data_IF_689098699732
#
_entry.id   IF_689098699732
#
_cell.length_a   1.000
_cell.length_b   1.000
_cell.length_c   1.000
_cell.angle_alpha   90.00
_cell.angle_beta   90.00
_cell.angle_gamma   90.00
#
_symmetry.space_group_name_H-M   'P 1'
#
loop_
_entity.id
_entity.type
_entity.pdbx_description
1 polymer ?
#
# COMPACT_ATOMS: atom_id res chain seq x y z
N UNK A 1 -11.48 -38.31 -42.89
CA UNK A 1 -10.15 -37.26 -42.97
C UNK A 1 -10.62 -36.09 -41.99
N UNK A 2 -12.06 -35.54 -42.10
CA UNK A 2 -12.75 -34.30 -41.87
C UNK A 2 -12.59 -34.40 -40.19
N UNK A 3 -13.02 -35.14 -39.34
CA UNK A 3 -13.08 -35.19 -38.02
C UNK A 3 -11.46 -35.01 -37.53
N UNK A 4 -10.51 -35.57 -38.02
CA UNK A 4 -9.11 -34.94 -37.46
C UNK A 4 -8.68 -33.91 -37.82
N UNK A 5 -9.11 -33.08 -38.77
CA UNK A 5 -8.99 -31.99 -39.09
C UNK A 5 -9.23 -30.96 -38.11
N UNK A 6 -10.57 -31.17 -37.70
CA UNK A 6 -11.57 -30.75 -37.02
C UNK A 6 -10.84 -30.76 -35.69
N UNK A 7 -10.45 -31.58 -35.50
CA UNK A 7 -10.00 -31.92 -33.75
C UNK A 7 -8.85 -30.81 -33.62
N UNK A 8 -7.90 -31.17 -34.78
CA UNK A 8 -6.34 -30.07 -34.79
C UNK A 8 -6.48 -29.21 -34.71
N UNK A 9 -7.38 -28.21 -35.18
CA UNK A 9 -7.88 -26.81 -35.11
C UNK A 9 -8.06 -26.54 -34.00
N UNK A 10 -9.58 -27.57 -33.12
CA UNK A 10 -9.74 -27.12 -32.06
C UNK A 10 -8.39 -27.23 -31.01
N UNK A 11 -7.48 -28.36 -30.74
CA UNK A 11 -6.37 -27.98 -29.97
C UNK A 11 -5.74 -26.44 -30.49
N UNK A 12 -5.27 -26.12 -31.66
CA UNK A 12 -4.59 -24.78 -32.04
C UNK A 12 -5.67 -24.08 -31.28
N UNK A 13 -6.47 -23.93 -31.75
CA UNK A 13 -7.65 -22.83 -31.15
C UNK A 13 -7.30 -22.50 -29.21
N UNK A 14 -7.30 -24.07 -28.87
CA UNK A 14 -7.33 -24.08 -27.33
C UNK A 14 -5.98 -23.45 -27.09
N UNK A 15 -5.01 -23.71 -27.19
CA UNK A 15 -3.67 -23.34 -27.04
C UNK A 15 -3.48 -21.92 -27.51
N UNK A 16 -3.92 -21.67 -28.40
CA UNK A 16 -4.05 -19.65 -28.44
C UNK A 16 -4.16 -19.16 -27.33
N UNK A 17 -6.23 -19.49 -27.34
CA UNK A 17 -6.88 -18.85 -25.95
C UNK A 17 -6.03 -19.30 -24.47
N UNK A 18 -5.21 -20.27 -24.38
CA UNK A 18 -4.30 -20.46 -23.02
C UNK A 18 -2.64 -19.68 -22.79
N UNK A 19 -2.48 -19.68 -24.53
CA UNK A 19 -1.47 -18.30 -24.52
C UNK A 19 -2.01 -16.84 -24.13
N UNK A 20 -2.85 -16.61 -24.12
CA UNK A 20 -3.30 -15.15 -24.28
C UNK A 20 -3.87 -14.89 -23.18
N UNK A 21 -4.63 -15.73 -22.41
CA UNK A 21 -4.61 -16.01 -20.81
C UNK A 21 -2.92 -15.98 -19.99
N UNK A 22 -2.53 -16.55 -20.59
CA UNK A 22 -1.05 -16.34 -19.74
C UNK A 22 -0.31 -14.64 -19.82
N UNK A 23 -0.68 -14.02 -20.85
CA UNK A 23 -0.31 -12.73 -21.26
C UNK A 23 -1.45 -11.35 -20.73
N UNK A 24 -2.51 -12.12 -20.04
CA UNK A 24 -3.53 -11.05 -19.53
C UNK A 24 -3.05 -11.30 -18.06
N UNK A 25 -2.61 -12.47 -17.35
CA UNK A 25 -2.46 -12.97 -15.70
C UNK A 25 -1.35 -11.79 -14.98
N UNK A 26 -0.56 -11.65 -16.23
CA UNK A 26 0.98 -10.71 -16.33
C UNK A 26 0.92 -9.42 -15.40
N UNK A 27 0.02 -9.67 -14.21
CA UNK A 27 0.46 -8.22 -13.76
C UNK A 27 2.05 -8.50 -13.04
N UNK A 28 2.80 -7.70 -13.59
CA UNK A 28 3.67 -7.09 -13.42
C UNK A 28 3.74 -6.09 -11.89
N UNK A 29 3.66 -6.92 -10.95
CA UNK A 29 3.65 -6.41 -9.60
C UNK A 29 5.35 -6.13 -9.19
N UNK A 30 6.37 -4.87 -9.76
CA UNK A 30 6.97 -4.05 -9.62
C UNK A 30 6.89 -4.17 -7.61
N UNK A 31 7.55 -5.60 -7.55
CA UNK A 31 8.11 -6.21 -5.83
C UNK A 31 9.00 -4.55 -5.34
N UNK A 32 7.33 -3.83 -4.41
CA UNK A 32 8.11 -2.56 -4.11
C UNK A 32 9.25 -2.83 -3.06
N UNK A 33 10.94 -2.48 -3.47
CA UNK A 33 11.98 -3.10 -3.12
C UNK A 33 11.59 -2.54 -1.57
N UNK A 34 11.98 -3.67 -0.47
CA UNK A 34 11.58 -2.73 0.93
C UNK A 34 12.78 -1.88 1.56
N UNK A 35 12.58 -1.06 2.35
CA UNK A 35 12.98 -0.32 3.09
C UNK A 35 13.90 -1.07 4.10
N UNK A 36 14.67 -1.18 4.71
CA UNK A 36 15.60 -1.93 5.79
C UNK A 36 15.57 -0.79 6.75
N UNK A 37 15.08 -1.29 7.73
CA UNK A 37 14.70 -0.61 9.11
C UNK A 37 15.82 -1.16 10.31
N UNK A 38 17.04 -0.82 10.16
CA UNK A 38 17.76 -1.47 11.19
C UNK A 38 18.94 -0.73 12.01
N UNK A 39 18.19 0.46 12.42
CA UNK A 39 18.19 1.45 13.56
C UNK A 39 17.62 1.51 14.59
N UNK A 40 17.58 1.61 15.93
CA UNK A 40 17.03 2.19 16.93
C UNK A 40 16.40 3.58 16.94
N UNK A 41 17.29 4.28 15.60
CA UNK A 41 17.52 5.71 15.94
C UNK A 41 15.79 5.79 14.58
N UNK A 42 15.14 7.34 14.56
CA UNK A 42 14.55 7.97 13.68
C UNK A 42 15.52 7.95 11.97
N UNK A 43 13.90 6.72 11.18
CA UNK A 43 15.30 7.07 10.14
C UNK A 43 13.70 7.42 8.93
N UNK A 44 14.35 8.44 7.90
CA UNK A 44 13.23 8.50 6.49
C UNK A 44 13.30 8.24 5.76
N UNK A 45 12.12 7.10 5.50
CA UNK A 45 12.24 6.34 4.15
C UNK A 45 11.91 7.34 2.63
N UNK A 46 13.26 6.70 1.82
CA UNK A 46 13.42 7.90 1.25
C UNK A 46 12.07 7.36 0.12
N UNK A 47 12.18 8.39 -0.98
CA UNK A 47 11.39 8.32 -2.10
C UNK A 47 11.04 7.17 -2.64
N UNK A 48 12.03 6.51 -3.40
CA UNK A 48 12.40 5.70 -4.68
C UNK A 48 11.56 3.73 -3.78
N UNK A 49 11.60 4.10 -2.15
CA UNK A 49 10.73 2.97 -1.46
C UNK A 49 9.21 2.87 -1.55
N UNK A 50 8.74 3.92 -2.06
CA UNK A 50 7.33 4.58 -1.89
C UNK A 50 6.65 4.09 -3.37
N UNK A 51 5.50 4.55 -3.08
CA UNK A 51 4.47 4.29 -4.28
C UNK A 51 3.15 4.97 -4.18
N UNK A 52 2.51 5.26 -5.01
CA UNK A 52 1.29 6.25 -4.70
C UNK A 52 0.08 5.88 -5.39
N UNK A 53 -1.10 6.43 -4.79
CA UNK A 53 -2.41 6.06 -5.79
C UNK A 53 -3.11 7.39 -5.18
N UNK A 54 -3.68 8.24 -6.39
CA UNK A 54 -4.90 8.97 -6.49
C UNK A 54 -5.85 8.89 -6.79
N UNK A 55 -6.93 9.79 -6.45
CA UNK A 55 -8.52 9.54 -6.43
C UNK A 55 -9.25 8.57 -5.76
N UNK A 56 -8.36 7.70 -4.93
CA UNK A 56 -9.46 6.92 -3.67
C UNK A 56 -9.21 7.98 -2.74
N UNK A 57 -10.74 7.58 -1.64
CA UNK A 57 -10.64 8.07 -0.60
C UNK A 57 -10.13 7.57 0.51
N UNK A 58 -10.47 7.46 2.22
CA UNK A 58 -9.83 6.74 3.08
C UNK A 58 -11.03 5.83 3.41
N UNK A 59 -12.14 5.60 2.59
CA UNK A 59 -12.96 4.57 3.45
C UNK A 59 -13.42 3.57 1.74
N UNK A 60 -12.59 3.70 0.90
CA UNK A 60 -12.23 2.77 0.18
C UNK A 60 -11.80 1.59 0.69
N UNK A 61 -12.54 0.50 -0.09
CA UNK A 61 -12.65 -1.00 0.72
C UNK A 61 -11.15 -1.79 0.74
N UNK A 62 -10.23 -2.40 1.57
CA UNK A 62 -9.06 -2.65 1.25
C UNK A 62 -8.89 -3.38 -0.14
N UNK A 63 -9.75 -4.72 -0.04
CA UNK A 63 -9.42 -5.35 -1.30
C UNK A 63 -8.83 -4.96 -2.43
N UNK A 64 -10.06 -3.38 -2.80
CA UNK A 64 -9.58 -2.43 -3.93
C UNK A 64 -8.13 -1.50 -3.92
N UNK A 65 -7.57 -1.21 -2.68
CA UNK A 65 -6.28 -0.72 -2.33
C UNK A 65 -5.31 -2.30 -2.73
N UNK A 66 -5.42 -3.18 -2.38
CA UNK A 66 -4.56 -4.02 -2.01
C UNK A 66 -4.17 -4.34 -4.20
N UNK A 67 -5.49 -4.29 -5.00
CA UNK A 67 -5.57 -4.75 -6.12
C UNK A 67 -5.39 -3.44 -7.07
N UNK A 68 -5.12 -2.56 -6.66
CA UNK A 68 -4.90 -0.77 -7.35
C UNK A 68 -3.38 -0.85 -8.00
N UNK A 69 -3.27 -0.41 -9.31
CA UNK A 69 -2.15 0.43 -9.88
C UNK A 69 -1.48 1.40 -9.10
N UNK A 70 -0.38 1.08 -8.36
CA UNK A 70 0.14 2.25 -7.83
C UNK A 70 1.04 2.77 -8.76
N UNK A 71 1.47 3.81 -8.73
CA UNK A 71 2.64 4.80 -9.52
C UNK A 71 3.83 5.62 -8.55
N UNK A 72 5.21 5.83 -9.24
CA UNK A 72 6.30 6.12 -8.58
C UNK A 72 6.11 7.43 -7.62
N UNK A 73 5.23 8.67 -8.32
CA UNK A 73 5.10 9.58 -8.09
C UNK A 73 3.48 10.09 -8.13
N UNK A 74 3.02 10.72 -6.83
CA UNK A 74 2.03 12.02 -7.07
C UNK A 74 2.07 13.09 -8.68
N UNK A 75 1.13 12.75 -9.35
CA UNK A 75 1.03 13.66 -10.28
C UNK A 75 0.25 14.87 -10.05
N UNK A 76 -0.77 14.57 -9.06
CA UNK A 76 -2.03 16.16 -9.32
C UNK A 76 -1.29 16.72 -7.68
N UNK A 77 -1.17 17.91 -7.63
CA UNK A 77 -0.90 18.47 -6.37
C UNK A 77 -1.73 18.55 -5.77
N UNK A 78 -3.53 18.92 -6.42
CA UNK A 78 -4.58 18.94 -5.83
C UNK A 78 -5.16 17.75 -4.78
N UNK A 79 -3.93 16.37 -5.09
CA UNK A 79 -4.08 15.17 -4.20
C UNK A 79 -3.81 15.26 -2.65
N UNK A 80 -2.49 16.43 -2.34
CA UNK A 80 -2.37 16.68 -1.34
C UNK A 80 -4.09 16.96 0.04
N UNK A 81 -4.87 17.57 -1.10
CA UNK A 81 -5.98 18.33 -0.44
C UNK A 81 -7.00 17.72 -0.28
N UNK A 82 -7.49 16.91 -1.66
CA UNK A 82 -8.34 15.18 -1.75
C UNK A 82 -7.85 14.34 -1.30
N UNK A 83 -6.57 13.65 -0.69
CA UNK A 83 -6.67 12.32 -0.69
C UNK A 83 -5.46 11.55 -1.38
N UNK A 84 -4.52 11.34 -0.64
CA UNK A 84 -3.49 10.52 -1.57
C UNK A 84 -3.30 9.16 -0.57
N UNK A 85 -3.10 7.82 -0.87
CA UNK A 85 -2.48 6.83 -0.50
C UNK A 85 -1.33 6.43 -0.86
N UNK A 86 -0.30 6.45 -0.13
CA UNK A 86 0.87 5.78 0.07
C UNK A 86 1.44 4.50 0.50
N UNK A 87 1.78 3.30 -0.52
CA UNK A 87 2.43 2.48 -0.29
C UNK A 87 3.89 1.80 0.02
N UNK A 88 4.07 1.14 1.04
CA UNK A 88 5.98 0.97 1.31
C UNK A 88 5.89 -0.45 2.11
N UNK A 89 7.06 -0.93 1.82
CA UNK A 89 7.12 -2.17 2.27
C UNK A 89 8.32 -1.94 3.40
N UNK A 90 8.29 -2.69 4.27
CA UNK A 90 9.55 -2.46 5.75
C UNK A 90 9.82 -3.91 6.08
N UNK A 91 11.59 -3.94 6.05
CA UNK A 91 11.88 -5.22 6.30
C UNK A 91 12.18 -4.79 7.98
N UNK A 92 11.25 -5.13 9.03
CA UNK A 92 12.05 -5.02 10.33
C UNK A 92 13.67 -5.41 11.04
N UNK A 93 14.21 -5.37 11.07
CA UNK A 93 15.83 -6.05 11.28
C UNK A 93 15.84 -5.07 12.32
N UNK A 94 15.33 -4.51 13.04
CA UNK A 94 15.49 -3.96 14.63
C UNK A 94 15.27 -4.61 15.63
N UNK A 95 15.88 -4.61 17.02
CA UNK A 95 15.48 -5.27 18.13
C UNK A 95 13.57 -5.05 18.41
N UNK A 96 13.00 -4.37 18.13
CA UNK A 96 11.64 -4.14 18.67
C UNK A 96 10.57 -4.30 17.25
N UNK A 97 9.60 -5.37 17.88
CA UNK A 97 8.04 -5.54 17.03
C UNK A 97 7.37 -3.84 16.93
N UNK A 98 7.60 -3.32 18.08
CA UNK A 98 6.95 -2.27 18.11
C UNK A 98 7.25 -1.10 17.50
N UNK A 99 6.83 -0.36 16.74
CA UNK A 99 7.85 0.53 15.80
C UNK A 99 6.73 1.72 15.43
N UNK A 100 7.25 2.84 15.62
CA UNK A 100 6.51 4.98 15.43
C UNK A 100 6.37 4.73 13.66
N UNK A 101 5.32 5.33 13.22
CA UNK A 101 5.47 5.77 12.17
C UNK A 101 5.66 7.74 12.22
N UNK A 102 6.09 7.96 11.77
CA UNK A 102 6.17 9.55 11.86
C UNK A 102 5.65 9.95 10.60
N UNK A 103 5.01 10.92 10.50
CA UNK A 103 4.68 11.12 9.22
C UNK A 103 4.74 12.69 9.57
N UNK A 104 4.41 13.34 8.07
CA UNK A 104 4.13 14.63 8.00
C UNK A 104 3.24 15.48 8.49
N UNK A 105 2.93 16.64 8.66
CA UNK A 105 1.76 17.30 9.18
C UNK A 105 1.18 17.35 7.69
N UNK A 106 -0.20 16.19 8.41
CA UNK A 106 -1.64 16.93 7.70
C UNK A 106 -2.76 16.23 8.28
N UNK A 107 -3.48 17.36 8.09
CA UNK A 107 -5.64 16.86 8.90
C UNK A 107 -5.78 15.80 8.91
N UNK A 108 -5.37 14.67 7.99
CA UNK A 108 -6.42 13.17 8.10
C UNK A 108 -5.54 11.87 7.79
N UNK A 109 -5.95 11.07 8.45
CA UNK A 109 -4.66 9.73 8.18
C UNK A 109 -5.60 9.10 8.05
N UNK A 110 -5.24 7.48 7.62
CA UNK A 110 -5.63 6.17 7.50
C UNK A 110 -4.65 5.18 7.55
N UNK A 111 -4.56 4.42 8.01
CA UNK A 111 -3.42 3.43 7.96
C UNK A 111 -3.58 1.84 7.79
N UNK A 112 -3.54 1.00 7.08
CA UNK A 112 -3.69 -0.42 7.24
C UNK A 112 -2.18 -0.84 7.24
N UNK A 113 -1.93 -2.18 7.71
CA UNK A 113 -0.66 -3.02 7.87
C UNK A 113 -0.74 -4.18 7.98
N UNK A 114 -0.43 -4.90 6.79
CA UNK A 114 -0.29 -6.25 6.00
C UNK A 114 1.35 -6.89 6.43
N UNK A 115 0.50 -8.07 7.40
CA UNK A 115 2.32 -8.59 7.95
C UNK A 115 1.79 -10.36 8.24
N UNK A 116 2.97 -11.14 8.83
CA UNK A 116 2.14 -12.89 8.96
C UNK A 116 1.70 -12.21 10.21
N UNK A 117 1.07 -11.41 10.95
CA UNK A 117 -0.07 -11.47 12.21
C UNK A 117 -1.32 -11.32 11.22
N UNK A 118 -1.41 -10.90 10.01
CA UNK A 118 -2.53 -10.42 9.05
C UNK A 118 -2.96 -9.25 8.63
N UNK A 119 -3.94 -9.00 8.48
CA UNK A 119 -4.20 -7.35 8.07
C UNK A 119 -5.00 -6.90 9.73
N UNK A 120 -4.27 -5.65 9.43
CA UNK A 120 -4.04 -5.00 10.79
C UNK A 120 -5.26 -3.27 10.42
N UNK A 121 -6.51 -2.72 10.23
CA UNK A 121 -6.51 -1.47 10.09
C UNK A 121 -6.76 -0.80 11.62
N UNK A 122 -5.75 0.61 11.72
CA UNK A 122 -6.16 1.67 12.20
C UNK A 122 -6.88 2.40 12.43
N UNK A 123 -7.73 3.28 13.75
CA UNK A 123 -8.44 4.24 13.32
C UNK A 123 -8.15 5.16 12.43
N UNK A 124 -9.08 5.79 11.67
CA UNK A 124 -8.99 7.01 11.00
C UNK A 124 -8.64 7.83 12.27
N UNK A 125 -8.05 8.92 11.90
CA UNK A 125 -7.48 10.40 12.44
C UNK A 125 -7.62 10.99 11.54
N UNK A 126 -8.50 12.36 12.51
CA UNK A 126 -8.71 13.97 11.66
C UNK A 126 -8.41 14.94 12.88
N UNK A 127 -7.54 15.83 12.52
CA UNK A 127 -7.46 16.74 13.45
C UNK A 127 -8.83 17.69 14.05
N UNK A 128 -8.98 17.92 14.80
CA UNK A 128 -9.74 18.51 15.95
C UNK A 128 -11.11 17.99 16.23
N UNK A 129 -11.05 16.27 15.68
CA UNK A 129 -12.28 15.40 15.46
C UNK A 129 -11.79 14.19 16.25
N UNK A 130 -11.01 13.81 16.11
CA UNK A 130 -10.68 12.46 17.00
C UNK A 130 -9.46 12.92 18.22
N UNK A 131 -9.48 11.95 18.93
CA UNK A 131 -9.14 12.18 20.10
C UNK A 131 -7.66 12.35 20.26
N UNK A 132 -6.97 13.04 20.58
CA UNK A 132 -5.17 13.53 20.20
C UNK A 132 -4.39 12.22 20.35
N UNK A 133 -4.45 11.50 21.93
CA UNK A 133 -3.69 10.08 22.22
C UNK A 133 -4.81 9.50 22.46
N UNK A 134 -4.65 8.15 21.73
CA UNK A 134 -4.96 7.03 22.06
C UNK A 134 -3.56 5.94 22.02
N UNK A 135 -4.57 4.53 22.38
CA UNK A 135 -3.54 3.30 22.66
C UNK A 135 -2.75 3.23 21.86
N UNK A 136 -2.87 3.84 20.57
CA UNK A 136 -1.91 3.27 19.22
C UNK A 136 -1.43 4.55 18.55
N UNK A 137 -2.00 5.36 18.83
CA UNK A 137 -1.26 7.07 18.21
C UNK A 137 -1.71 8.13 19.17
N UNK A 138 -0.47 9.32 18.38
CA UNK A 138 -0.05 10.44 18.85
C UNK A 138 -0.69 11.41 18.06
N UNK A 139 -1.98 12.06 17.79
CA UNK A 139 -1.77 13.11 17.01
C UNK A 139 -1.99 11.79 15.31
N UNK A 140 -1.85 12.28 14.64
CA UNK A 140 -1.34 11.57 13.09
C UNK A 140 -0.61 10.83 13.39
N UNK A 141 0.46 10.36 14.25
CA UNK A 141 1.72 9.22 14.49
C UNK A 141 1.23 8.39 14.91
N UNK A 142 1.33 6.64 14.58
CA UNK A 142 0.67 5.48 14.84
C UNK A 142 2.26 4.55 15.23
N UNK A 143 1.97 3.76 16.26
CA UNK A 143 2.58 2.65 16.60
C UNK A 143 1.85 1.79 15.99
N UNK A 144 2.96 0.98 15.30
CA UNK A 144 2.14 -0.68 14.78
C UNK A 144 3.20 -1.73 15.56
N UNK A 145 2.82 -3.11 14.91
CA UNK A 145 3.29 -4.17 15.21
C UNK A 145 4.19 -4.77 13.68
N UNK A 146 5.30 -4.67 14.10
CA UNK A 146 6.50 -5.13 12.61
C UNK A 146 7.12 -5.99 13.15
N UNK A 147 6.60 -7.63 12.70
CA UNK A 147 7.83 -8.47 13.34
C UNK A 147 9.08 -8.75 12.42
N UNK A 148 9.86 -9.21 13.51
CA UNK A 148 11.65 -9.26 13.60
C UNK A 148 11.45 -9.86 11.91
N UNK A 149 12.49 -9.46 10.94
CA UNK A 149 13.09 -10.01 10.41
C UNK A 149 11.91 -10.63 8.84
N UNK A 150 11.19 -9.84 8.71
CA UNK A 150 10.43 -9.98 7.79
C UNK A 150 9.47 -8.63 7.10
N UNK A 151 8.99 -8.77 5.66
CA UNK A 151 8.16 -7.58 5.51
C UNK A 151 7.14 -7.54 5.92
N UNK A 152 6.59 -5.64 6.61
CA UNK A 152 5.15 -5.77 6.50
C UNK A 152 5.02 -4.98 5.48
N UNK A 153 3.83 -4.56 4.90
CA UNK A 153 3.54 -3.41 4.04
C UNK A 153 2.83 -3.23 4.64
N UNK A 154 2.57 -1.48 4.00
CA UNK A 154 2.01 -0.35 5.16
C UNK A 154 1.31 0.50 3.59
N UNK A 155 -0.32 0.62 4.14
CA UNK A 155 -1.08 1.68 3.21
C UNK A 155 -1.56 2.93 3.85
N UNK A 156 -1.07 3.91 3.84
CA UNK A 156 -0.92 4.95 4.55
C UNK A 156 -1.51 6.28 3.39
N UNK A 157 -3.08 6.66 4.32
CA UNK A 157 -3.73 8.20 3.54
C UNK A 157 -3.41 9.03 4.29
N UNK A 158 -3.34 10.00 3.23
CA UNK A 158 -2.73 11.42 3.78
C UNK A 158 -4.09 12.39 3.17
N UNK A 159 -4.75 13.68 4.01
CA UNK A 159 -5.16 14.49 3.60
C UNK A 159 -4.89 15.50 4.56
N UNK A 160 -4.78 16.70 3.89
CA UNK A 160 -4.96 18.04 4.27
C UNK A 160 -6.05 18.85 4.36
N UNK A 161 -7.09 18.64 4.75
CA UNK A 161 -8.51 19.44 4.73
C UNK A 161 -8.66 19.75 6.04
N UNK A 162 -8.84 21.27 6.27
CA UNK A 162 -8.46 22.42 5.94
C UNK A 162 -7.18 22.65 4.85
N UNK A 163 -6.86 22.69 3.88
CA UNK A 163 -5.06 23.04 3.52
C UNK A 163 -4.60 24.05 4.13
N UNK A 164 -3.61 24.23 4.78
CA UNK A 164 -2.68 25.31 5.69
C UNK A 164 -1.55 25.58 4.15
N UNK A 165 -1.92 27.29 3.91
CA UNK A 165 -1.33 27.45 2.77
C UNK A 165 -0.33 28.91 3.20
#
# INVERSE_FOLDING_TARGET
>A
MEHSFKFFLFKKYLFLILTLMFFVCGKNTFAVEPFLLDAGMLETIPPKNLKFLEGLDHDVPFEVLENAEWTEKLFNAQSMVDGYWVKFVVKNNSESNVIGINHNWNMEKKLYVKNSLGLKEYPYWKHRKNVFVGQEHIGAQYRILMPQNENTIIYDFFRSRPFDR
#
